data_IF_360044308628
#
_entry.id   IF_360044308628
#
_cell.length_a   1.000
_cell.length_b   1.000
_cell.length_c   1.000
_cell.angle_alpha   90.00
_cell.angle_beta   90.00
_cell.angle_gamma   90.00
#
_symmetry.space_group_name_H-M   'P 1'
#
loop_
_entity.id
_entity.type
_entity.pdbx_description
1 polymer ?
#
# COMPACT_ATOMS: atom_id res chain seq x y z
N UNK A 1 39.92 43.87 -11.20
CA UNK A 1 40.94 44.72 -10.26
C UNK A 1 39.99 45.35 -8.98
N UNK A 2 41.06 44.58 -8.15
CA UNK A 2 41.06 45.52 -6.40
C UNK A 2 39.95 44.89 -5.77
N UNK A 3 39.77 43.94 -4.21
CA UNK A 3 40.71 43.62 -3.64
C UNK A 3 40.63 42.98 -2.82
N UNK A 4 41.42 42.11 -2.38
CA UNK A 4 41.20 41.41 -0.89
C UNK A 4 41.63 42.27 0.06
N UNK A 5 40.38 41.99 1.54
CA UNK A 5 41.12 41.32 2.59
C UNK A 5 40.80 40.85 3.80
N UNK A 6 41.23 38.98 3.88
CA UNK A 6 41.29 38.66 5.23
C UNK A 6 41.37 39.51 6.61
N UNK A 7 40.88 38.57 7.32
CA UNK A 7 40.70 38.36 8.91
C UNK A 7 40.09 37.53 9.73
N UNK A 8 40.54 36.84 10.74
CA UNK A 8 39.90 35.83 11.59
C UNK A 8 40.21 36.63 13.15
N UNK A 9 40.24 36.20 14.19
CA UNK A 9 39.32 35.17 14.93
C UNK A 9 39.17 35.94 16.45
N UNK A 10 38.46 34.94 17.35
CA UNK A 10 38.93 34.90 18.63
C UNK A 10 37.96 34.52 19.47
N UNK A 11 38.06 33.32 20.77
CA UNK A 11 37.64 33.30 22.02
C UNK A 11 35.97 32.98 22.02
N UNK A 12 35.41 32.05 23.07
CA UNK A 12 35.96 31.42 23.88
C UNK A 12 34.93 30.63 25.34
N UNK A 13 35.71 29.84 25.58
CA UNK A 13 35.45 29.41 27.48
C UNK A 13 34.15 28.27 27.32
N UNK A 14 34.53 26.77 27.43
CA UNK A 14 34.28 26.35 28.61
C UNK A 14 33.64 26.62 30.04
N UNK A 15 32.59 25.87 30.45
CA UNK A 15 32.50 24.85 31.64
C UNK A 15 31.76 24.05 31.22
N UNK A 16 31.40 22.44 32.06
CA UNK A 16 32.31 21.97 32.96
C UNK A 16 30.57 21.51 33.73
N UNK A 17 30.09 19.94 33.45
CA UNK A 17 30.48 19.02 35.06
C UNK A 17 29.09 19.19 36.19
N UNK A 18 28.12 17.51 35.75
CA UNK A 18 26.78 17.65 36.94
C UNK A 18 26.83 16.36 36.59
N UNK A 19 27.40 15.28 37.28
CA UNK A 19 26.58 13.87 37.12
C UNK A 19 25.83 13.02 38.64
N UNK A 20 25.71 12.41 38.82
CA UNK A 20 25.33 11.70 40.31
C UNK A 20 23.68 12.13 40.78
N UNK A 21 22.90 11.27 41.11
CA UNK A 21 23.04 10.30 41.87
C UNK A 21 21.29 9.24 41.95
N UNK A 22 22.16 8.04 42.32
CA UNK A 22 21.09 7.08 42.55
C UNK A 22 20.89 6.89 43.76
N UNK A 23 19.11 6.49 44.66
CA UNK A 23 18.92 6.07 45.81
C UNK A 23 17.62 4.57 45.43
N UNK A 24 18.07 3.76 46.36
CA UNK A 24 16.92 3.02 46.07
C UNK A 24 16.02 3.05 47.62
N UNK A 25 14.85 2.47 47.06
CA UNK A 25 13.90 1.54 48.78
C UNK A 25 13.57 0.82 48.74
N UNK A 26 13.54 0.15 49.74
CA UNK A 26 14.09 -1.02 50.65
C UNK A 26 12.77 -1.96 51.02
N UNK A 27 12.73 -3.21 50.66
CA UNK A 27 11.94 -3.86 51.13
C UNK A 27 12.19 -4.47 52.92
N UNK A 28 11.44 -4.40 53.28
CA UNK A 28 10.38 -5.54 55.18
C UNK A 28 9.56 -4.37 55.71
N UNK A 29 8.55 -5.16 55.71
CA UNK A 29 7.79 -5.58 57.19
C UNK A 29 6.70 -6.25 56.81
N UNK A 30 7.41 -6.92 58.10
CA UNK A 30 6.33 -8.77 58.16
C UNK A 30 5.49 -8.57 59.25
N UNK A 31 4.31 -7.99 59.51
CA UNK A 31 2.57 -7.84 60.27
C UNK A 31 2.51 -9.82 59.79
N UNK A 32 2.03 -10.47 61.06
CA UNK A 32 1.63 -11.63 61.31
C UNK A 32 0.39 -11.15 62.02
N UNK A 33 -0.64 -11.54 61.22
CA UNK A 33 -1.94 -11.75 61.95
C UNK A 33 -3.14 -13.02 61.61
N UNK A 34 -3.39 -13.77 62.90
CA UNK A 34 -3.55 -14.98 62.72
C UNK A 34 -5.17 -14.77 62.79
N UNK A 35 -5.83 -15.74 61.30
CA UNK A 35 -6.93 -15.90 61.72
C UNK A 35 -7.15 -16.97 60.59
N UNK A 36 -7.68 -17.60 61.30
CA UNK A 36 -8.60 -19.25 60.79
C UNK A 36 -9.82 -18.87 60.29
N UNK A 37 -10.29 -19.61 59.14
CA UNK A 37 -11.27 -20.05 58.60
C UNK A 37 -12.01 -19.02 57.67
N UNK A 38 -11.55 -18.34 56.46
CA UNK A 38 -12.28 -17.46 55.76
C UNK A 38 -11.52 -17.87 53.92
N UNK A 39 -10.39 -18.45 54.19
CA UNK A 39 -9.39 -18.22 52.46
C UNK A 39 -9.78 -19.02 52.12
N UNK A 40 -10.34 -20.28 52.12
CA UNK A 40 -10.77 -21.20 51.14
C UNK A 40 -11.72 -21.37 49.79
N UNK A 41 -12.48 -20.37 49.91
CA UNK A 41 -13.21 -20.78 48.80
C UNK A 41 -12.44 -19.65 47.42
N UNK A 42 -11.57 -18.33 47.99
CA UNK A 42 -10.67 -17.51 47.14
C UNK A 42 -9.58 -18.48 46.95
N UNK A 43 -8.85 -19.29 47.17
CA UNK A 43 -8.09 -20.35 46.45
C UNK A 43 -8.79 -21.12 45.63
N UNK A 44 -9.34 -21.57 45.47
CA UNK A 44 -10.62 -22.11 44.56
C UNK A 44 -11.06 -21.03 43.55
N UNK A 45 -11.43 -20.11 43.57
CA UNK A 45 -11.83 -18.63 42.49
C UNK A 45 -10.33 -18.51 41.96
N UNK A 46 -9.59 -18.48 42.56
CA UNK A 46 -8.09 -17.80 41.46
C UNK A 46 -7.40 -18.95 40.67
N UNK A 47 -7.84 -20.03 41.59
CA UNK A 47 -7.18 -21.35 40.74
C UNK A 47 -8.29 -21.58 39.21
N UNK A 48 -9.64 -21.60 39.28
CA UNK A 48 -10.57 -21.11 38.19
C UNK A 48 -10.05 -20.24 37.60
N UNK A 49 -9.85 -18.94 38.31
CA UNK A 49 -9.45 -17.70 37.41
C UNK A 49 -8.32 -18.19 36.57
N UNK A 50 -7.09 -18.73 36.80
CA UNK A 50 -6.47 -18.79 36.27
C UNK A 50 -6.16 -20.40 35.49
N UNK A 51 -7.54 -21.10 35.61
CA UNK A 51 -7.45 -22.18 34.44
C UNK A 51 -8.18 -21.32 33.26
N UNK A 52 -9.36 -20.87 33.62
CA UNK A 52 -9.85 -19.96 32.45
C UNK A 52 -8.86 -18.82 31.84
N UNK A 53 -8.07 -18.24 32.42
CA UNK A 53 -6.88 -17.68 31.40
C UNK A 53 -5.57 -18.56 30.95
N UNK A 54 -5.82 -19.40 31.19
CA UNK A 54 -4.61 -20.34 30.77
C UNK A 54 -5.79 -21.01 29.00
N UNK A 55 -6.59 -20.56 29.13
CA UNK A 55 -7.48 -21.79 27.72
C UNK A 55 -7.96 -20.35 27.04
N UNK A 56 -6.99 -19.18 26.96
CA UNK A 56 -7.31 -18.75 25.91
C UNK A 56 -5.55 -17.93 25.72
N UNK A 57 -4.71 -18.60 25.88
CA UNK A 57 -3.53 -18.38 25.23
C UNK A 57 -3.29 -19.69 24.40
N UNK A 58 -4.46 -20.06 23.41
CA UNK A 58 -3.68 -20.47 22.20
C UNK A 58 -3.13 -19.46 21.48
N UNK A 59 -1.65 -18.73 21.66
CA UNK A 59 -0.87 -18.03 20.46
C UNK A 59 -1.50 -18.86 19.51
N UNK A 60 -2.10 -17.72 18.51
CA UNK A 60 -2.01 -18.13 17.04
C UNK A 60 -0.74 -17.96 16.46
N UNK A 61 0.09 -18.96 16.84
CA UNK A 61 1.02 -19.51 15.64
C UNK A 61 0.11 -18.95 14.85
N UNK A 62 0.24 -17.98 13.51
CA UNK A 62 -0.52 -17.56 12.70
C UNK A 62 -0.14 -18.65 11.49
N UNK A 63 -0.48 -19.51 11.14
CA UNK A 63 0.18 -20.97 10.28
C UNK A 63 1.00 -19.88 9.23
N UNK A 64 2.57 -20.86 9.22
CA UNK A 64 3.48 -20.39 8.95
C UNK A 64 3.15 -20.67 7.71
N UNK A 65 2.49 -20.69 6.02
CA UNK A 65 2.27 -21.20 5.52
C UNK A 65 3.65 -21.77 4.74
N UNK A 66 4.25 -22.91 5.03
CA UNK A 66 5.30 -23.83 4.35
C UNK A 66 5.03 -23.19 2.32
N UNK A 67 5.43 -22.06 2.78
CA UNK A 67 5.35 -21.55 1.04
C UNK A 67 6.22 -22.65 0.04
N UNK A 68 5.59 -23.36 -0.43
CA UNK A 68 5.49 -24.58 -1.58
C UNK A 68 5.87 -23.72 -2.70
N UNK A 69 7.61 -24.05 -2.18
CA UNK A 69 8.60 -23.29 -3.74
C UNK A 69 8.38 -24.43 -4.54
N UNK A 70 8.23 -23.48 -5.91
CA UNK A 70 8.71 -24.54 -6.82
C UNK A 70 10.01 -23.84 -7.85
N UNK A 71 10.45 -24.79 -8.85
CA UNK A 71 11.44 -24.67 -9.58
C UNK A 71 11.14 -24.95 -10.71
N UNK A 72 11.79 -24.12 -11.75
CA UNK A 72 11.87 -24.49 -12.72
C UNK A 72 13.30 -24.27 -13.63
N UNK A 73 13.62 -24.77 -14.36
CA UNK A 73 14.61 -25.30 -15.08
C UNK A 73 14.69 -24.67 -15.93
N UNK A 74 15.86 -23.65 -16.24
CA UNK A 74 15.70 -22.26 -17.63
C UNK A 74 17.14 -22.61 -18.06
N UNK A 75 17.34 -21.97 -19.33
CA UNK A 75 18.36 -22.02 -19.77
C UNK A 75 20.06 -21.40 -19.12
N UNK A 76 19.15 -19.91 -17.85
CA UNK A 76 19.84 -19.48 -17.21
C UNK A 76 20.87 -20.21 -16.24
N UNK A 77 19.96 -21.25 -15.27
CA UNK A 77 19.97 -21.73 -14.29
C UNK A 77 18.45 -21.98 -13.77
N UNK A 78 18.38 -22.59 -12.30
CA UNK A 78 17.02 -22.72 -11.88
C UNK A 78 16.83 -21.29 -11.46
N UNK A 79 15.19 -21.48 -11.71
CA UNK A 79 14.43 -19.85 -11.18
C UNK A 79 13.82 -20.77 -10.23
N UNK A 80 13.56 -20.11 -9.12
CA UNK A 80 12.47 -20.44 -7.87
C UNK A 80 11.43 -19.02 -7.84
N UNK A 81 9.98 -19.97 -7.21
CA UNK A 81 9.05 -19.11 -7.10
C UNK A 81 8.08 -19.46 -6.15
N UNK A 82 7.27 -18.24 -5.43
CA UNK A 82 6.42 -19.33 -4.61
C UNK A 82 5.05 -19.56 -4.93
N UNK A 83 4.98 -20.41 -4.74
CA UNK A 83 2.92 -21.38 -5.40
C UNK A 83 1.88 -21.05 -4.26
N UNK A 84 2.09 -20.27 -3.54
CA UNK A 84 1.00 -18.98 -2.61
C UNK A 84 0.27 -18.29 -3.75
N UNK A 85 -0.99 -18.59 -2.91
CA UNK A 85 -2.08 -17.36 -3.75
C UNK A 85 -1.91 -16.17 -3.29
N UNK A 86 -1.02 -16.05 -2.50
CA UNK A 86 -0.63 -14.50 -1.63
C UNK A 86 0.15 -13.80 -1.67
N UNK A 87 0.95 -14.53 -2.69
CA UNK A 87 2.61 -14.35 -2.90
C UNK A 87 2.83 -13.68 -4.50
N UNK A 88 3.22 -12.35 -4.94
CA UNK A 88 2.95 -11.69 -6.26
C UNK A 88 4.14 -12.23 -7.11
N UNK A 89 3.98 -12.54 -8.00
CA UNK A 89 5.15 -13.25 -8.92
C UNK A 89 5.26 -12.18 -10.15
N UNK A 90 4.33 -11.34 -10.37
CA UNK A 90 4.21 -10.55 -11.62
C UNK A 90 3.16 -9.18 -10.92
N UNK A 91 3.44 -7.93 -11.07
CA UNK A 91 2.65 -7.34 -11.24
C UNK A 91 3.15 -6.12 -11.63
N UNK A 92 2.20 -4.96 -12.67
CA UNK A 92 2.30 -4.05 -13.62
C UNK A 92 1.27 -3.21 -13.04
N UNK A 93 2.17 -1.31 -13.12
CA UNK A 93 1.38 -0.53 -12.61
C UNK A 93 1.66 0.38 -13.93
N UNK A 94 0.70 1.04 -14.25
CA UNK A 94 0.78 2.12 -14.95
C UNK A 94 0.70 3.36 -13.99
N UNK A 95 1.82 4.15 -14.53
CA UNK A 95 2.22 5.75 -13.66
C UNK A 95 2.60 6.46 -14.50
N UNK A 96 3.00 7.87 -14.29
CA UNK A 96 3.68 9.00 -14.94
C UNK A 96 2.72 9.49 -15.82
N UNK A 97 3.74 11.40 -16.13
CA UNK A 97 2.04 12.33 -16.36
C UNK A 97 1.22 12.67 -15.30
N UNK A 98 1.33 14.09 -15.46
CA UNK A 98 0.27 15.22 -14.72
C UNK A 98 -0.92 15.00 -15.30
N UNK A 99 -1.14 14.06 -15.75
CA UNK A 99 -2.66 13.93 -16.74
C UNK A 99 -3.40 13.00 -16.19
N UNK A 100 -4.66 13.18 -15.44
CA UNK A 100 -5.81 12.75 -14.88
C UNK A 100 -5.69 11.56 -13.99
N UNK A 101 -6.99 11.05 -13.58
CA UNK A 101 -7.20 10.56 -12.23
C UNK A 101 -6.66 8.94 -12.35
N UNK A 102 -6.43 9.10 -10.83
CA UNK A 102 -5.63 7.63 -10.19
C UNK A 102 -6.48 6.69 -10.26
N UNK A 103 -5.84 5.23 -10.77
CA UNK A 103 -6.08 4.04 -11.34
C UNK A 103 -5.62 3.50 -9.54
N UNK A 104 -7.18 3.17 -8.95
CA UNK A 104 -7.32 2.70 -7.88
C UNK A 104 -6.13 1.13 -7.31
N UNK A 105 -5.69 0.57 -8.82
CA UNK A 105 -5.17 -0.28 -8.27
C UNK A 105 -4.26 -0.69 -9.52
N UNK A 106 -3.09 -1.52 -9.30
CA UNK A 106 -2.47 -2.26 -10.68
C UNK A 106 -3.05 -3.05 -11.88
N UNK A 107 -2.56 -2.66 -12.68
CA UNK A 107 -2.94 -2.67 -13.81
C UNK A 107 -3.24 -4.27 -14.44
N UNK A 108 -2.41 -4.92 -13.75
CA UNK A 108 -1.92 -6.78 -13.66
C UNK A 108 -1.59 -7.41 -11.92
N UNK A 109 -2.14 -8.14 -11.72
CA UNK A 109 -1.85 -9.25 -10.68
C UNK A 109 -1.63 -10.24 -10.68
N UNK A 110 -0.38 -11.30 -10.89
CA UNK A 110 -0.11 -12.40 -11.29
C UNK A 110 0.22 -13.46 -9.84
N UNK A 111 -0.28 -13.82 -8.73
CA UNK A 111 -0.17 -14.91 -8.36
C UNK A 111 0.31 -16.37 -8.14
N UNK A 112 1.51 -16.98 -7.41
CA UNK A 112 2.21 -17.84 -6.93
C UNK A 112 1.49 -19.17 -7.24
N UNK A 113 0.22 -19.43 -7.10
CA UNK A 113 -0.89 -20.68 -7.82
C UNK A 113 -1.35 -19.90 -9.32
N UNK A 114 -0.66 -19.31 -10.09
CA UNK A 114 -1.57 -19.19 -11.03
C UNK A 114 -2.88 -18.01 -11.11
N UNK A 115 -3.50 -17.41 -10.43
CA UNK A 115 -4.82 -16.95 -10.12
C UNK A 115 -3.85 -15.41 -10.54
N UNK A 116 -4.76 -14.50 -11.39
CA UNK A 116 -4.14 -13.20 -11.94
C UNK A 116 -5.26 -12.46 -11.52
N UNK A 117 -5.38 -10.85 -11.21
CA UNK A 117 -6.25 -9.79 -11.36
C UNK A 117 -5.57 -9.01 -12.39
N UNK A 118 -6.74 -8.95 -13.39
CA UNK A 118 -6.86 -7.70 -14.37
C UNK A 118 -7.07 -6.59 -13.92
N UNK A 119 -6.88 -5.18 -14.85
CA UNK A 119 -8.08 -3.92 -14.51
C UNK A 119 -7.15 -2.96 -13.31
N UNK A 120 -6.98 -2.17 -13.61
CA UNK A 120 -6.99 -0.60 -12.90
C UNK A 120 -8.15 -0.62 -12.47
N UNK A 121 -8.28 0.11 -10.76
CA UNK A 121 -9.43 0.66 -10.67
C UNK A 121 -10.95 -0.08 -10.11
N UNK A 122 -12.12 0.54 -9.91
CA UNK A 122 -13.43 -0.59 -9.45
C UNK A 122 -13.66 -1.98 -10.27
N UNK A 123 -13.53 -1.87 -11.96
CA UNK A 123 -13.88 -2.69 -12.33
C UNK A 123 -12.61 -3.99 -12.32
N UNK A 124 -12.40 -4.70 -11.34
CA UNK A 124 -11.41 -5.34 -11.32
C UNK A 124 -12.21 -6.65 -11.93
N UNK A 125 -11.07 -7.36 -12.97
CA UNK A 125 -11.68 -8.92 -13.54
C UNK A 125 -10.20 -9.98 -12.26
N UNK A 126 -10.99 -11.14 -12.37
CA UNK A 126 -10.04 -12.44 -12.10
C UNK A 126 -9.82 -13.52 -13.13
N UNK A 127 -8.87 -14.25 -12.84
CA UNK A 127 -8.97 -15.56 -14.32
C UNK A 127 -7.75 -16.37 -13.41
N UNK A 128 -7.50 -17.57 -14.24
CA UNK A 128 -6.98 -17.90 -13.37
C UNK A 128 -5.39 -18.76 -14.75
N UNK A 129 -4.24 -19.05 -14.74
CA UNK A 129 -3.27 -19.51 -15.53
C UNK A 129 -3.51 -20.66 -14.93
N UNK A 130 -3.45 -22.34 -15.64
CA UNK A 130 -2.59 -23.39 -15.21
C UNK A 130 -1.15 -23.54 -14.98
N UNK A 131 -1.05 -24.49 -14.05
CA UNK A 131 0.57 -24.30 -13.60
C UNK A 131 1.90 -24.55 -15.03
N UNK A 132 1.40 -25.06 -15.77
CA UNK A 132 2.35 -24.95 -17.55
C UNK A 132 2.36 -24.06 -17.88
N UNK A 133 1.25 -22.95 -17.63
CA UNK A 133 1.37 -21.74 -18.75
C UNK A 133 1.50 -20.75 -17.67
N UNK A 134 2.08 -20.88 -16.29
CA UNK A 134 2.62 -19.56 -15.81
C UNK A 134 3.94 -20.36 -15.81
N UNK A 135 4.17 -21.43 -15.44
CA UNK A 135 5.61 -22.26 -15.75
C UNK A 135 6.37 -21.32 -17.13
N UNK A 136 5.34 -21.66 -18.42
CA UNK A 136 6.36 -21.15 -19.54
C UNK A 136 5.99 -19.43 -19.56
N UNK A 137 5.21 -18.93 -19.13
CA UNK A 137 5.50 -17.71 -18.88
C UNK A 137 6.76 -17.41 -18.22
N UNK A 138 7.10 -17.49 -16.81
CA UNK A 138 8.28 -17.36 -16.01
C UNK A 138 9.67 -17.94 -16.68
N UNK A 139 8.87 -19.00 -17.56
CA UNK A 139 10.20 -19.70 -18.53
C UNK A 139 10.61 -18.35 -19.05
N UNK A 140 10.05 -18.07 -20.35
CA UNK A 140 9.79 -17.08 -21.49
C UNK A 140 10.13 -15.75 -21.05
N UNK A 141 9.88 -14.97 -19.75
CA UNK A 141 10.24 -14.17 -19.05
C UNK A 141 11.98 -14.32 -18.91
N UNK A 142 12.03 -15.02 -18.23
CA UNK A 142 13.71 -15.16 -17.40
C UNK A 142 14.78 -15.90 -19.06
N UNK A 143 14.10 -16.30 -19.91
CA UNK A 143 15.07 -16.70 -21.19
C UNK A 143 15.33 -16.36 -22.52
N UNK A 144 13.73 -15.81 -22.80
CA UNK A 144 13.56 -15.33 -24.12
C UNK A 144 13.57 -13.76 -24.07
N UNK A 145 12.74 -13.41 -22.72
CA UNK A 145 12.74 -11.98 -22.57
C UNK A 145 14.52 -11.43 -22.05
N UNK A 146 14.45 -12.14 -20.92
CA UNK A 146 16.01 -11.78 -20.43
C UNK A 146 16.18 -10.98 -19.65
N UNK A 147 14.75 -10.89 -18.70
CA UNK A 147 14.29 -9.51 -17.70
C UNK A 147 15.81 -9.58 -16.52
N UNK A 148 15.86 -10.95 -16.65
CA UNK A 148 17.58 -10.82 -15.02
C UNK A 148 18.95 -10.42 -16.01
N UNK A 149 18.84 -10.50 -17.45
CA UNK A 149 19.82 -10.09 -17.84
C UNK A 149 19.99 -9.04 -18.16
N UNK A 150 18.86 -7.88 -17.58
CA UNK A 150 19.24 -6.42 -18.03
C UNK A 150 20.01 -5.68 -17.26
N UNK A 151 20.77 -4.80 -18.00
CA UNK A 151 22.08 -4.22 -17.35
C UNK A 151 21.48 -3.15 -16.43
N UNK A 152 20.67 -2.73 -17.22
CA UNK A 152 19.82 -1.47 -16.46
C UNK A 152 18.50 -1.59 -16.41
N UNK A 153 17.71 -1.26 -15.74
CA UNK A 153 16.22 -1.61 -15.30
C UNK A 153 14.92 -0.57 -15.17
N UNK A 154 15.67 0.56 -15.89
CA UNK A 154 14.92 2.07 -15.86
C UNK A 154 15.10 2.13 -17.33
N UNK A 155 14.23 2.12 -18.25
CA UNK A 155 13.99 2.63 -19.69
C UNK A 155 12.49 3.80 -19.68
N UNK A 156 13.44 4.58 -19.17
CA UNK A 156 12.54 6.32 -19.05
C UNK A 156 13.51 7.07 -19.34
N UNK A 157 13.44 8.18 -19.48
CA UNK A 157 14.04 9.45 -19.39
C UNK A 157 13.30 10.66 -19.69
N UNK A 158 12.08 10.71 -20.04
CA UNK A 158 10.98 11.90 -20.48
C UNK A 158 10.59 12.07 -19.00
N UNK A 159 10.69 12.82 -18.46
CA UNK A 159 9.95 13.54 -16.40
C UNK A 159 8.29 13.77 -17.21
N UNK A 160 7.32 13.71 -16.38
CA UNK A 160 5.75 13.97 -17.06
C UNK A 160 5.86 13.38 -17.78
N UNK A 161 6.30 12.10 -18.26
CA UNK A 161 5.64 11.18 -19.44
C UNK A 161 4.88 9.44 -18.48
N UNK A 162 4.02 8.95 -19.01
CA UNK A 162 3.10 7.72 -18.76
C UNK A 162 4.25 6.47 -19.24
N UNK A 163 4.50 5.84 -17.84
CA UNK A 163 5.40 4.68 -17.68
C UNK A 163 4.49 3.38 -17.28
N UNK A 164 5.26 2.17 -17.44
CA UNK A 164 5.30 1.07 -16.82
C UNK A 164 5.44 0.42 -15.95
N UNK A 165 5.29 0.21 -14.87
CA UNK A 165 6.27 -0.26 -13.90
C UNK A 165 6.02 -1.70 -13.73
N UNK A 166 6.88 -2.66 -13.65
CA UNK A 166 6.82 -4.48 -13.99
C UNK A 166 7.36 -4.45 -12.59
N UNK A 167 6.63 -5.15 -11.82
CA UNK A 167 7.22 -5.99 -10.61
C UNK A 167 7.44 -7.34 -11.08
N UNK A 168 8.69 -7.73 -10.67
CA UNK A 168 9.19 -10.03 -10.78
C UNK A 168 9.45 -10.00 -9.39
N UNK A 169 8.82 -11.02 -8.82
CA UNK A 169 9.83 -11.47 -7.61
C UNK A 169 10.01 -13.34 -8.06
N UNK A 170 11.39 -13.36 -8.10
CA UNK A 170 12.09 -14.77 -8.38
C UNK A 170 12.82 -14.93 -7.66
N UNK A 171 13.30 -16.08 -6.79
CA UNK A 171 14.42 -16.51 -6.47
C UNK A 171 14.28 -15.73 -5.23
N UNK A 172 13.69 -15.25 -4.72
CA UNK A 172 13.16 -14.41 -3.41
C UNK A 172 14.04 -13.21 -3.16
N UNK A 173 13.79 -12.46 -4.82
CA UNK A 173 14.35 -11.29 -5.23
C UNK A 173 13.31 -10.66 -5.90
N UNK A 174 13.25 -9.51 -5.12
CA UNK A 174 11.84 -8.38 -6.16
C UNK A 174 12.73 -7.88 -6.79
N UNK A 175 12.53 -7.59 -8.42
CA UNK A 175 13.11 -7.15 -9.70
C UNK A 175 12.10 -5.69 -9.67
N UNK A 176 12.33 -4.49 -10.54
CA UNK A 176 12.02 -3.60 -10.69
C UNK A 176 12.24 -2.71 -11.75
N UNK A 177 11.28 -3.10 -13.00
CA UNK A 177 11.72 -2.36 -14.17
C UNK A 177 10.62 -1.08 -14.80
N UNK A 178 11.18 -0.53 -14.90
CA UNK A 178 10.29 0.73 -15.03
C UNK A 178 10.91 1.06 -17.51
N UNK A 179 9.38 0.88 -17.61
CA UNK A 179 9.17 1.20 -18.84
C UNK A 179 8.49 1.85 -19.83
N UNK A 180 9.00 3.54 -20.39
CA UNK A 180 8.34 4.49 -21.12
C UNK A 180 9.07 4.98 -22.05
N UNK A 181 8.87 6.17 -22.66
CA UNK A 181 9.06 6.83 -23.47
C UNK A 181 10.65 7.33 -23.73
N UNK A 182 11.71 6.71 -24.52
CA UNK A 182 12.68 7.42 -24.51
C UNK A 182 12.96 8.67 -25.23
N UNK A 183 13.26 9.81 -24.13
CA UNK A 183 13.79 10.92 -25.10
C UNK A 183 14.78 11.11 -26.32
N UNK A 184 14.93 12.32 -26.89
CA UNK A 184 15.73 12.61 -27.60
C UNK A 184 17.44 12.17 -27.61
N UNK A 185 17.64 11.25 -26.45
CA UNK A 185 19.09 11.36 -26.41
C UNK A 185 19.11 9.90 -27.13
N UNK A 186 20.25 9.76 -27.50
CA UNK A 186 21.42 8.62 -28.34
C UNK A 186 21.46 7.93 -27.41
N UNK A 187 20.78 6.07 -27.15
CA UNK A 187 20.50 4.95 -26.18
C UNK A 187 21.95 4.08 -26.68
N UNK A 188 22.14 3.77 -25.59
CA UNK A 188 23.67 2.49 -26.34
C UNK A 188 23.09 1.59 -27.21
N UNK A 189 23.63 0.56 -28.10
CA UNK A 189 22.82 -0.71 -28.41
C UNK A 189 22.47 -1.72 -27.07
N UNK A 190 23.25 -1.32 -26.15
CA UNK A 190 22.77 -2.60 -24.79
C UNK A 190 21.41 -1.68 -24.20
N UNK A 191 20.99 -0.43 -24.67
CA UNK A 191 20.13 0.03 -24.07
C UNK A 191 18.91 0.01 -24.78
N UNK A 192 18.82 0.14 -25.96
CA UNK A 192 18.32 -0.58 -26.64
C UNK A 192 17.44 -1.73 -27.10
N UNK A 193 18.61 -2.53 -26.99
CA UNK A 193 18.57 -4.00 -26.48
C UNK A 193 17.22 -4.04 -25.33
N UNK A 194 17.89 -3.70 -24.00
CA UNK A 194 17.35 -3.79 -22.88
C UNK A 194 15.92 -3.44 -22.98
N UNK A 195 15.54 -2.02 -23.45
CA UNK A 195 14.10 -1.79 -23.90
C UNK A 195 12.96 -2.96 -24.51
N UNK A 196 13.66 -2.82 -26.12
CA UNK A 196 12.91 -4.03 -26.73
C UNK A 196 12.73 -5.47 -26.04
N UNK A 197 13.35 -5.93 -24.82
CA UNK A 197 13.14 -6.92 -24.34
C UNK A 197 12.06 -6.80 -23.42
N UNK A 198 12.48 -5.84 -22.41
CA UNK A 198 11.35 -5.14 -21.56
C UNK A 198 9.67 -4.89 -22.27
N UNK A 199 9.95 -4.16 -22.88
CA UNK A 199 8.14 -4.10 -24.09
C UNK A 199 7.97 -5.47 -24.34
N UNK A 200 8.70 -6.60 -25.14
CA UNK A 200 8.21 -8.00 -25.37
C UNK A 200 8.00 -8.54 -23.99
N UNK A 201 8.87 -8.49 -22.64
CA UNK A 201 8.01 -9.41 -21.49
C UNK A 201 7.21 -8.73 -21.49
N UNK A 202 6.44 -7.41 -21.21
CA UNK A 202 5.24 -6.83 -20.67
C UNK A 202 4.02 -7.40 -21.97
N UNK A 203 4.45 -7.30 -23.19
CA UNK A 203 3.93 -8.28 -24.24
C UNK A 203 3.29 -9.43 -23.84
N UNK A 204 4.33 -10.60 -23.57
CA UNK A 204 4.65 -11.33 -23.11
C UNK A 204 3.54 -12.38 -21.58
N UNK A 205 3.64 -11.35 -20.86
CA UNK A 205 2.60 -10.69 -19.76
C UNK A 205 1.45 -10.95 -20.29
N UNK A 206 1.33 -9.68 -21.03
CA UNK A 206 -0.32 -9.40 -21.93
C UNK A 206 -1.23 -10.89 -22.05
N UNK A 207 0.04 -11.35 -23.27
CA UNK A 207 -1.15 -12.48 -24.34
C UNK A 207 -0.84 -14.13 -23.39
N UNK A 208 -0.55 -14.13 -22.34
CA UNK A 208 -0.11 -15.13 -21.70
C UNK A 208 -2.35 -15.05 -20.77
N UNK A 209 -2.55 -13.62 -20.41
CA UNK A 209 -3.64 -13.76 -20.02
C UNK A 209 -4.94 -13.61 -20.81
N UNK A 210 -4.66 -14.65 -21.60
CA UNK A 210 -6.17 -14.64 -22.96
C UNK A 210 -7.32 -15.93 -22.27
N UNK A 211 -7.09 -16.11 -21.01
CA UNK A 211 -7.85 -16.97 -20.49
C UNK A 211 -9.78 -16.22 -20.20
N UNK A 212 -11.06 -16.98 -19.81
CA UNK A 212 -11.92 -16.41 -19.45
C UNK A 212 -11.70 -15.41 -18.06
N UNK A 213 -12.70 -14.91 -18.02
CA UNK A 213 -12.30 -13.69 -16.68
C UNK A 213 -13.35 -13.79 -15.95
N UNK A 214 -13.78 -13.34 -14.65
CA UNK A 214 -15.07 -12.76 -14.14
C UNK A 214 -14.88 -12.04 -13.19
N UNK A 215 -15.62 -10.78 -13.07
CA UNK A 215 -15.40 -9.51 -11.84
C UNK A 215 -15.01 -10.11 -10.38
N UNK A 216 -14.08 -9.74 -10.12
CA UNK A 216 -13.15 -9.88 -8.86
C UNK A 216 -13.91 -9.16 -7.80
N UNK A 217 -14.49 -9.65 -6.61
CA UNK A 217 -15.00 -9.33 -5.87
C UNK A 217 -14.38 -9.99 -4.47
N UNK A 218 -14.40 -9.10 -3.74
CA UNK A 218 -13.31 -8.97 -2.11
C UNK A 218 -14.66 -8.70 -0.92
N UNK A 219 -14.30 -9.40 -0.02
CA UNK A 219 -15.38 -8.86 1.33
C UNK A 219 -14.77 -8.37 2.31
N UNK A 220 -13.39 -8.00 1.81
CA UNK A 220 -12.37 -7.13 2.16
C UNK A 220 -12.11 -5.67 1.59
N UNK A 221 -12.86 -4.31 1.98
CA UNK A 221 -12.59 -3.56 1.03
C UNK A 221 -12.22 -1.85 1.59
N UNK A 222 -11.15 -1.66 0.82
CA UNK A 222 -10.99 0.10 2.09
C UNK A 222 -11.89 0.84 0.57
N UNK A 223 -11.71 2.34 2.10
CA UNK A 223 -12.62 3.44 1.41
C UNK A 223 -11.28 4.32 1.22
N UNK A 224 -11.05 5.18 0.04
CA UNK A 224 -11.18 6.30 -0.45
C UNK A 224 -11.75 7.25 -0.72
N UNK A 225 -11.19 8.39 -0.35
CA UNK A 225 -11.83 9.80 -0.17
C UNK A 225 -11.10 11.26 -0.48
N UNK A 226 -11.42 11.80 -1.27
CA UNK A 226 -10.51 13.01 -1.85
C UNK A 226 -11.75 13.98 -1.68
N UNK A 227 -11.78 15.33 -1.23
CA UNK A 227 -12.51 16.57 -1.46
C UNK A 227 -12.33 17.18 -2.49
N UNK A 228 -13.48 17.11 -3.49
CA UNK A 228 -14.15 17.17 -4.31
C UNK A 228 -14.43 19.37 -4.80
N UNK A 229 -13.61 19.97 -5.32
CA UNK A 229 -13.74 21.35 -5.78
C UNK A 229 -14.58 21.76 -6.50
N UNK A 230 -14.77 20.87 -7.56
CA UNK A 230 -15.36 20.86 -9.35
C UNK A 230 -16.58 19.72 -9.50
N UNK A 231 -17.38 19.65 -8.46
CA UNK A 231 -18.78 18.32 -8.32
C UNK A 231 -19.59 18.78 -9.53
N UNK A 232 -20.13 18.04 -10.24
CA UNK A 232 -21.05 18.42 -10.94
C UNK A 232 -22.74 18.48 -10.36
N UNK A 233 -22.54 19.95 -10.21
CA UNK A 233 -23.94 20.74 -9.67
C UNK A 233 -25.38 20.18 -10.47
N UNK A 234 -25.10 19.44 -11.63
CA UNK A 234 -26.04 19.00 -12.35
C UNK A 234 -27.08 18.06 -11.82
N UNK A 235 -25.98 17.23 -10.88
CA UNK A 235 -26.73 16.16 -10.09
C UNK A 235 -27.23 16.51 -8.86
N UNK A 236 -27.68 15.43 -8.32
CA UNK A 236 -28.45 15.34 -6.93
C UNK A 236 -27.32 14.66 -6.05
N UNK A 237 -26.89 15.54 -5.50
CA UNK A 237 -25.45 14.97 -4.60
C UNK A 237 -26.35 14.46 -3.06
N UNK A 238 -26.05 13.24 -2.68
CA UNK A 238 -26.46 13.47 -1.52
C UNK A 238 -25.93 13.64 -0.45
N UNK A 239 -26.50 13.45 0.73
CA UNK A 239 -25.47 13.82 2.55
C UNK A 239 -24.85 12.73 2.50
N UNK A 240 -23.82 12.99 3.39
CA UNK A 240 -23.14 11.64 4.09
C UNK A 240 -23.50 11.69 5.35
N UNK A 241 -24.62 10.51 5.35
CA UNK A 241 -25.18 10.30 6.84
C UNK A 241 -24.53 9.39 7.76
N UNK A 242 -23.34 8.92 7.11
CA UNK A 242 -22.78 7.81 8.08
C UNK A 242 -22.33 8.29 9.34
N UNK A 243 -22.09 7.59 10.58
CA UNK A 243 -21.97 7.87 11.74
C UNK A 243 -20.46 7.68 12.57
N UNK A 244 -20.27 6.60 11.99
CA UNK A 244 -18.80 6.00 12.38
C UNK A 244 -17.71 6.48 12.31
N UNK A 245 -17.57 7.64 11.43
CA UNK A 245 -16.47 8.45 10.69
C UNK A 245 -17.29 9.71 9.72
N UNK A 246 -16.26 10.82 9.72
CA UNK A 246 -16.88 12.12 8.59
C UNK A 246 -15.98 11.86 7.65
N UNK A 247 -16.34 12.40 6.62
CA UNK A 247 -15.22 11.85 5.10
C UNK A 247 -13.88 13.07 5.35
N UNK A 248 -14.15 14.02 5.66
CA UNK A 248 -13.30 15.14 6.24
C UNK A 248 -12.12 14.98 6.64
N UNK A 249 -12.39 14.11 7.78
CA UNK A 249 -11.45 13.21 8.77
C UNK A 249 -10.67 11.83 7.67
N UNK A 250 -11.40 11.60 7.06
CA UNK A 250 -10.95 10.55 6.26
C UNK A 250 -10.24 10.63 5.31
N UNK A 251 -10.44 12.04 4.68
CA UNK A 251 -9.31 12.69 3.46
C UNK A 251 -8.22 12.78 4.08
N UNK A 252 -8.18 13.71 5.17
CA UNK A 252 -7.07 14.13 6.11
C UNK A 252 -6.05 12.85 6.24
N UNK A 253 -6.89 11.94 6.93
CA UNK A 253 -5.99 10.93 7.43
C UNK A 253 -4.98 10.18 5.93
N UNK A 254 -5.65 9.79 4.74
CA UNK A 254 -5.38 9.51 3.71
C UNK A 254 -4.56 10.62 2.75
N UNK A 255 -4.44 12.00 2.69
CA UNK A 255 -4.31 12.94 1.80
C UNK A 255 -3.40 13.78 2.84
N UNK A 256 -3.99 14.49 3.71
CA UNK A 256 -3.18 15.41 5.42
C UNK A 256 -4.29 16.09 4.80
N UNK A 257 -4.27 17.85 5.40
CA UNK A 257 -4.77 18.91 5.35
C UNK A 257 -4.97 19.61 3.99
N UNK A 258 -5.91 19.43 3.40
CA UNK A 258 -6.36 20.17 2.15
C UNK A 258 -6.22 21.55 2.35
N UNK A 259 -5.47 21.78 1.35
CA UNK A 259 -5.40 23.44 1.18
C UNK A 259 -6.65 24.32 0.91
N UNK A 260 -6.95 25.18 1.70
CA UNK A 260 -8.27 26.05 1.22
C UNK A 260 -8.02 26.42 -0.05
N UNK A 261 -9.24 26.79 -0.95
CA UNK A 261 -9.64 27.00 -2.29
C UNK A 261 -9.47 28.44 -2.31
N UNK A 262 -8.32 28.58 -2.40
CA UNK A 262 -7.54 30.18 -2.40
C UNK A 262 -6.63 30.42 -4.02
N UNK A 263 -7.03 29.13 -4.52
CA UNK A 263 -6.22 29.80 -5.82
C UNK A 263 -7.38 29.15 -6.77
N UNK A 264 -8.58 29.74 -6.95
CA UNK A 264 -9.67 29.68 -8.10
C UNK A 264 -10.08 28.44 -9.32
N UNK A 265 -10.73 28.50 -9.95
CA UNK A 265 -11.43 27.15 -10.17
C UNK A 265 -10.72 25.58 -10.16
N UNK A 266 -9.89 25.52 -10.22
CA UNK A 266 -8.51 23.96 -10.26
C UNK A 266 -8.12 24.37 -9.24
N UNK A 267 -8.59 23.98 -7.82
CA UNK A 267 -7.78 23.83 -6.30
C UNK A 267 -7.99 22.52 -6.33
N UNK A 268 -7.03 21.70 -6.45
CA UNK A 268 -6.34 20.49 -6.28
C UNK A 268 -5.48 19.90 -5.43
N UNK A 269 -5.42 19.23 -4.62
CA UNK A 269 -4.43 18.57 -3.41
C UNK A 269 -3.53 17.32 -4.56
N UNK A 270 -4.26 17.55 -5.16
CA UNK A 270 -3.14 16.33 -5.92
C UNK A 270 -3.45 14.72 -5.72
N UNK A 271 -3.87 14.39 -4.58
CA UNK A 271 -3.29 13.06 -3.80
C UNK A 271 -4.86 12.29 -4.38
N UNK A 272 -5.27 11.50 -4.33
CA UNK A 272 -5.61 10.17 -5.41
C UNK A 272 -6.43 10.83 -6.94
N UNK A 273 -5.62 12.07 -7.29
CA UNK A 273 -5.94 12.47 -8.23
C UNK A 273 -4.62 12.29 -9.09
N UNK A 274 -3.51 12.57 -8.67
CA UNK A 274 -2.33 12.21 -9.17
C UNK A 274 -1.35 11.61 -8.56
N UNK A 275 -1.74 11.73 -7.03
CA UNK A 275 -0.21 10.97 -6.22
C UNK A 275 -0.96 9.69 -5.51
N UNK A 276 -0.41 8.74 -4.95
CA UNK A 276 -1.01 8.22 -3.88
C UNK A 276 -1.38 8.38 -2.27
N UNK A 277 -2.40 7.79 -1.77
CA UNK A 277 -2.36 8.48 -0.50
C UNK A 277 -1.49 7.58 0.50
N UNK A 278 -1.32 8.65 1.83
CA UNK A 278 -0.40 8.31 2.61
C UNK A 278 -0.69 7.12 3.08
N UNK A 279 -1.82 6.85 3.45
CA UNK A 279 -2.25 5.52 4.51
C UNK A 279 -3.80 5.38 4.21
N UNK A 280 -4.48 3.84 4.07
CA UNK A 280 -5.79 3.70 3.48
C UNK A 280 -6.57 3.11 5.08
N UNK A 281 -7.92 3.30 4.71
CA UNK A 281 -8.69 2.82 5.62
C UNK A 281 -9.38 1.20 5.27
N UNK A 282 -9.26 0.24 5.80
CA UNK A 282 -10.29 -1.01 5.63
C UNK A 282 -11.40 -0.85 6.26
N UNK A 283 -12.05 -1.11 5.76
CA UNK A 283 -13.41 -1.17 6.60
C UNK A 283 -14.17 -2.92 7.10
N UNK A 284 -14.58 -2.30 8.17
CA UNK A 284 -14.99 -3.81 8.55
C UNK A 284 -16.65 -4.01 8.03
N UNK A 285 -16.73 -5.21 7.90
CA UNK A 285 -18.50 -5.95 7.28
C UNK A 285 -19.36 -5.00 7.91
N UNK A 286 -19.45 -4.16 8.73
CA UNK A 286 -20.91 -3.39 9.13
C UNK A 286 -20.48 -1.92 8.87
N UNK A 287 -19.53 -1.48 8.81
CA UNK A 287 -19.33 0.05 7.48
C UNK A 287 -19.13 -0.30 6.38
N UNK A 288 -19.12 -1.22 4.94
CA UNK A 288 -19.27 -2.20 4.40
C UNK A 288 -20.61 -1.63 3.85
N UNK A 289 -21.18 -2.60 4.20
CA UNK A 289 -22.78 -2.86 4.27
C UNK A 289 -23.15 -1.34 4.87
N UNK A 290 -23.12 -0.82 5.33
CA UNK A 290 -23.62 0.88 5.56
C UNK A 290 -23.12 1.78 4.78
N UNK A 291 -21.93 1.83 4.44
CA UNK A 291 -21.77 2.86 3.09
C UNK A 291 -22.08 2.25 1.81
N UNK A 292 -22.32 0.80 0.91
CA UNK A 292 -23.03 0.46 0.27
C UNK A 292 -24.16 0.28 0.00
N UNK A 293 -24.87 0.66 1.60
CA UNK A 293 -26.72 1.12 0.80
C UNK A 293 -26.49 2.64 0.88
N UNK A 294 -25.39 3.38 1.22
CA UNK A 294 -25.70 4.58 0.41
C UNK A 294 -24.91 5.10 -0.24
N UNK A 295 -24.30 4.26 -0.97
CA UNK A 295 -23.63 4.80 -2.79
C UNK A 295 -25.21 3.71 -3.18
N UNK A 296 -25.81 3.15 -2.80
CA UNK A 296 -26.87 2.46 -3.58
C UNK A 296 -26.26 1.41 -4.71
N UNK A 297 -25.50 0.43 -4.31
CA UNK A 297 -24.85 -0.64 -4.71
C UNK A 297 -23.84 0.14 -5.89
N UNK A 298 -23.53 1.07 -5.76
CA UNK A 298 -22.12 1.56 -6.62
C UNK A 298 -21.21 1.98 -5.76
N UNK A 299 -19.93 1.46 -6.54
CA UNK A 299 -18.47 1.70 -5.75
C UNK A 299 -17.71 3.07 -6.05
N UNK A 300 -18.34 3.78 -6.46
CA UNK A 300 -17.98 4.98 -6.12
C UNK A 300 -19.40 6.26 -6.54
N UNK A 301 -18.86 7.41 -5.76
CA UNK A 301 -20.01 8.30 -5.52
C UNK A 301 -19.60 9.87 -5.63
N UNK A 302 -20.02 10.97 -5.43
CA UNK A 302 -20.14 11.94 -4.99
C UNK A 302 -21.01 12.01 -3.63
N UNK A 303 -20.15 13.38 -2.40
CA UNK A 303 -20.95 13.21 -1.09
C UNK A 303 -20.80 14.93 -0.63
N UNK A 304 -21.88 15.06 0.16
CA UNK A 304 -21.91 16.45 0.71
C UNK A 304 -21.40 16.54 2.17
N UNK A 305 -20.78 16.48 2.72
CA UNK A 305 -20.57 17.04 4.32
C UNK A 305 -20.07 18.06 4.38
N UNK A 306 -21.27 18.93 5.31
CA UNK A 306 -21.15 20.05 5.94
C UNK A 306 -20.76 21.58 4.84
N UNK A 307 -21.54 21.24 3.84
CA UNK A 307 -20.79 22.28 2.93
C UNK A 307 -20.05 21.66 1.85
N UNK A 308 -19.14 21.00 2.23
CA UNK A 308 -18.10 20.54 1.23
C UNK A 308 -18.34 19.18 0.76
N UNK A 309 -17.63 19.25 -0.23
CA UNK A 309 -18.04 17.95 -1.30
C UNK A 309 -16.68 17.36 -1.36
N UNK A 310 -17.30 15.82 -1.78
CA UNK A 310 -16.20 14.72 -1.29
C UNK A 310 -16.18 13.16 -2.69
N UNK A 311 -15.38 12.63 -3.18
CA UNK A 311 -15.49 12.01 -4.09
C UNK A 311 -15.22 10.46 -3.05
N UNK A 312 -16.26 9.80 -3.29
CA UNK A 312 -15.80 8.48 -2.46
C UNK A 312 -15.85 7.31 -3.19
N UNK A 313 -15.00 6.69 -2.88
CA UNK A 313 -15.01 5.38 -3.35
C UNK A 313 -14.59 3.99 -2.62
N UNK A 314 -14.86 2.57 -3.11
CA UNK A 314 -14.52 1.06 -2.27
C UNK A 314 -13.77 0.65 -3.38
N UNK A 315 -12.84 0.32 -3.00
CA UNK A 315 -11.70 -0.76 -3.42
C UNK A 315 -11.57 -1.89 -2.84
N UNK A 316 -12.16 -3.25 -3.60
CA UNK A 316 -11.23 -4.29 -3.04
C UNK A 316 -10.08 -4.44 -2.80
N UNK A 317 -9.35 -5.47 -1.32
CA UNK A 317 -8.33 -5.47 -1.34
C UNK A 317 -7.91 -6.61 -1.95
N UNK A 318 -6.92 -6.69 -2.76
CA UNK A 318 -6.12 -7.88 -3.44
C UNK A 318 -5.53 -8.88 -2.24
N UNK A 319 -5.53 -10.33 -2.48
CA UNK A 319 -5.12 -11.37 -1.67
C UNK A 319 -3.98 -10.98 -1.55
N UNK A 320 -2.82 -10.26 -1.76
CA UNK A 320 -1.37 -10.07 -0.91
C UNK A 320 -2.05 -8.95 0.27
N UNK A 321 -2.67 -8.47 -0.31
CA UNK A 321 -2.56 -6.96 0.46
C UNK A 321 -2.90 -6.80 2.11
N UNK A 322 -3.84 -7.74 2.57
CA UNK A 322 -4.44 -7.38 4.08
C UNK A 322 -3.14 -8.21 4.64
N UNK A 323 -2.39 -9.56 4.24
CA UNK A 323 -1.03 -10.12 4.83
C UNK A 323 0.17 -9.04 5.08
N UNK A 324 -0.09 -8.51 4.06
CA UNK A 324 1.31 -7.44 4.31
C UNK A 324 0.96 -6.26 5.12
N UNK A 325 -0.47 -5.97 5.54
CA UNK A 325 -1.43 -4.73 5.71
C UNK A 325 -0.81 -3.31 5.42
N UNK A 326 -0.36 -3.26 3.65
CA UNK A 326 -0.17 -2.57 2.85
C UNK A 326 -0.91 -2.67 1.52
N UNK A 327 -1.46 -1.51 0.86
CA UNK A 327 -2.22 -1.52 -0.18
C UNK A 327 -1.27 -1.19 -1.17
N UNK A 328 -1.64 -1.60 -2.76
CA UNK A 328 -1.11 -1.45 -3.96
C UNK A 328 -1.61 -0.48 -4.84
N UNK A 329 -0.77 0.56 -4.58
CA UNK A 329 -1.50 1.73 -5.31
C UNK A 329 -0.45 2.52 -5.49
N UNK A 330 -0.34 2.80 -7.15
CA UNK A 330 0.61 3.91 -7.55
C UNK A 330 -0.23 4.86 -8.34
N UNK A 331 0.24 6.09 -8.15
CA UNK A 331 -0.24 7.45 -8.55
C UNK A 331 0.11 7.77 -10.10
N UNK A 332 -0.51 8.73 -10.92
CA UNK A 332 0.01 9.00 -12.00
C UNK A 332 1.00 10.02 -12.22
N UNK A 333 1.30 10.78 -11.48
CA UNK A 333 2.57 11.50 -10.88
C UNK A 333 3.63 10.65 -10.50
N UNK A 334 3.81 10.14 -10.02
CA UNK A 334 4.58 8.50 -9.34
C UNK A 334 5.02 7.59 -10.28
N UNK A 335 6.51 7.67 -10.23
CA UNK A 335 7.64 6.30 -10.84
C UNK A 335 7.76 5.65 -10.06
N UNK A 336 7.60 5.42 -9.33
CA UNK A 336 8.08 4.19 -7.47
C UNK A 336 6.69 3.76 -7.30
N UNK A 337 6.64 2.52 -6.94
CA UNK A 337 5.34 1.85 -5.88
C UNK A 337 5.97 2.05 -4.62
N UNK A 338 5.72 2.23 -3.04
CA UNK A 338 5.82 2.24 -2.22
C UNK A 338 4.37 1.66 -1.79
N UNK A 339 4.52 0.17 -1.46
CA UNK A 339 3.48 -0.15 -0.59
C UNK A 339 2.34 0.43 0.39
N UNK A 340 1.02 1.16 0.23
CA UNK A 340 0.27 2.42 1.23
C UNK A 340 0.25 1.68 2.41
N UNK A 341 0.46 1.89 3.15
CA UNK A 341 0.09 1.25 5.06
C UNK A 341 -1.46 1.45 5.25
N UNK A 342 -2.37 -0.13 5.37
CA UNK A 342 -3.10 -0.20 5.38
C UNK A 342 -3.96 -0.30 6.99
N UNK A 343 -4.85 0.75 7.31
CA UNK A 343 -5.17 0.79 8.67
C UNK A 343 -6.60 0.24 8.69
N UNK A 344 -6.68 -1.14 9.79
CA UNK A 344 -7.62 -1.51 10.25
C UNK A 344 -8.34 -0.58 11.90
N UNK A 345 -9.28 -0.93 11.82
CA UNK A 345 -10.59 -0.03 12.96
C UNK A 345 -11.09 1.74 12.94
N UNK A 346 -10.89 2.40 14.00
CA UNK A 346 -11.62 3.36 13.93
C UNK A 346 -10.88 4.19 13.23
N UNK A 347 -11.58 5.31 12.17
CA UNK A 347 -10.86 6.57 11.31
C UNK A 347 -9.51 7.18 12.60
N UNK A 348 -8.33 7.08 12.45
CA UNK A 348 -7.77 8.13 13.20
C UNK A 348 -8.16 9.75 13.74
N UNK A 349 -7.97 10.29 14.50
CA UNK A 349 -8.57 11.70 14.67
C UNK A 349 -7.55 12.61 14.33
N UNK A 350 -7.59 13.68 12.86
CA UNK A 350 -6.96 13.97 12.63
C UNK A 350 -5.95 15.20 13.95
N UNK A 351 -4.83 14.35 13.94
CA UNK A 351 -4.01 15.75 15.27
C UNK A 351 -4.09 16.96 14.56
N UNK A 352 -4.28 17.83 15.87
CA UNK A 352 -4.45 19.32 15.10
C UNK A 352 -3.18 19.52 15.16
N UNK A 353 -3.05 20.20 13.97
CA UNK A 353 -1.89 20.88 13.79
C UNK A 353 -1.63 22.78 14.43
N UNK A 354 -0.13 22.36 15.01
CA UNK A 354 0.15 23.06 15.81
C UNK A 354 0.21 23.92 15.08
N UNK A 355 -0.52 25.50 15.64
CA UNK A 355 -0.69 26.88 15.32
C UNK A 355 0.75 27.55 15.56
N UNK A 356 1.57 27.18 14.66
CA UNK A 356 3.05 28.06 14.57
C UNK A 356 3.25 29.43 15.02
N UNK A 357 3.47 29.58 16.29
CA UNK A 357 3.50 31.00 16.70
C UNK A 357 4.77 31.83 16.43
#
# INVERSE_FOLDING_TARGET
MGTQDTAQPVSGNTKDVGAQFIAPLRVNDIGNVRGRNELRPYIWLCIVVMFLLMACTTSSSMPTSTKTKQSISTNNGTITYSASPQDVLIRTFYGGGKLGTLEFSPEISIYGDGSYILGPGLQMHEGQLNSAALQQLLHTLVDTDGLLKLSRQQFYDIPDQNATQLQLTLNGTHYTYLYGAFGNLQESAQDIDGYRRLGMALTSIRDALNGSTHAYASQNMILLVRQDFSPDLAQNIPYWAFQDFRLGDVAIYECGVTPQDINGPNADSGCLTYTSPRNVIGLSTQQLQAITALMHDQHQGVFLEGGIYYSVALRPLLPDELLQMRVAMLGSGELSYTGIPLHEGPVPTPAPTPRGG
#
